data_IF_107925150161
#
_entry.id   IF_107925150161
#
_cell.length_a   1.000
_cell.length_b   1.000
_cell.length_c   1.000
_cell.angle_alpha   90.00
_cell.angle_beta   90.00
_cell.angle_gamma   90.00
#
_symmetry.space_group_name_H-M   'P 1'
#
loop_
_entity.id
_entity.type
_entity.pdbx_description
1 polymer ?
#
# COMPACT_ATOMS: atom_id res chain seq x y z
N UNK A 1 9.67 -2.56 14.36
CA UNK A 1 10.26 -2.53 13.26
C UNK A 1 9.36 -1.13 12.84
N UNK A 2 10.15 0.09 12.00
CA UNK A 2 9.58 1.22 12.25
C UNK A 2 8.88 1.23 10.66
N UNK A 3 8.91 0.14 9.86
CA UNK A 3 8.30 0.41 8.44
C UNK A 3 6.86 0.24 8.84
N UNK A 4 6.58 -0.41 10.06
CA UNK A 4 5.09 -0.48 10.36
C UNK A 4 4.24 0.47 10.83
N UNK A 5 4.99 1.73 10.80
CA UNK A 5 4.43 2.81 10.97
C UNK A 5 3.87 3.38 9.85
N UNK A 6 4.67 3.24 8.67
CA UNK A 6 4.39 3.66 7.16
C UNK A 6 3.61 2.83 6.85
N UNK A 7 2.86 1.71 7.01
CA UNK A 7 2.41 0.76 6.44
C UNK A 7 0.45 0.75 6.69
N UNK A 8 0.78 1.68 7.63
CA UNK A 8 -0.79 2.05 8.82
C UNK A 8 -1.10 3.42 8.17
N UNK A 9 -2.56 3.47 8.10
CA UNK A 9 -2.88 4.63 7.89
C UNK A 9 -2.76 5.80 9.06
N UNK A 10 -2.59 7.47 8.60
CA UNK A 10 -2.75 8.05 9.51
C UNK A 10 -3.53 8.41 11.34
N UNK A 11 -2.95 8.12 12.21
CA UNK A 11 -4.24 8.11 13.16
C UNK A 11 -4.44 6.33 13.83
N UNK A 12 -4.41 5.43 12.83
CA UNK A 12 -4.84 4.10 13.23
C UNK A 12 -4.34 3.66 14.41
N UNK A 13 -2.84 3.63 14.87
CA UNK A 13 -2.23 3.46 16.33
C UNK A 13 -2.87 3.94 17.18
N UNK A 14 -3.31 5.32 16.85
CA UNK A 14 -3.50 6.49 17.64
C UNK A 14 -4.94 5.57 18.67
N UNK A 15 -5.88 5.31 17.09
CA UNK A 15 -7.30 4.97 17.68
C UNK A 15 -7.16 3.64 18.22
N UNK A 16 -6.25 2.99 18.01
CA UNK A 16 -6.11 1.57 18.08
C UNK A 16 -6.05 1.00 19.90
N UNK A 17 -4.96 2.10 19.81
CA UNK A 17 -4.21 1.83 20.99
C UNK A 17 -3.89 2.77 22.29
N UNK A 18 -4.28 4.34 21.92
CA UNK A 18 -4.05 5.37 22.33
C UNK A 18 -2.66 5.73 23.63
N UNK A 19 -2.75 5.71 24.27
CA UNK A 19 -1.96 5.60 25.21
C UNK A 19 -2.28 4.88 26.37
N UNK A 20 -2.63 3.18 26.05
CA UNK A 20 -2.58 2.55 27.03
C UNK A 20 -1.31 2.19 27.08
N UNK A 21 -1.31 1.70 28.75
CA UNK A 21 0.27 0.80 29.58
C UNK A 21 -0.14 -0.74 29.22
N UNK A 22 0.59 -1.13 29.15
CA UNK A 22 0.60 -2.43 28.76
C UNK A 22 1.14 -3.49 30.50
N UNK A 23 -0.17 -3.68 30.59
CA UNK A 23 0.33 -4.82 31.95
C UNK A 23 0.53 -3.91 33.14
N UNK A 24 0.41 -2.34 33.33
CA UNK A 24 0.35 -1.61 34.19
C UNK A 24 -0.25 -0.72 34.15
N UNK A 25 -0.05 0.39 35.44
CA UNK A 25 -0.86 1.23 35.98
C UNK A 25 -0.30 2.49 35.82
N UNK A 26 1.11 2.61 36.03
CA UNK A 26 2.09 4.09 35.48
C UNK A 26 3.32 3.66 34.58
N UNK A 27 3.47 4.60 33.98
CA UNK A 27 5.14 4.45 33.37
C UNK A 27 6.43 4.37 34.37
N UNK A 28 7.31 2.70 33.67
CA UNK A 28 8.17 2.82 34.54
C UNK A 28 9.67 3.60 34.33
N UNK A 29 9.02 4.27 33.08
CA UNK A 29 10.51 5.12 32.47
C UNK A 29 11.76 4.30 32.42
N UNK A 30 11.43 3.22 31.71
CA UNK A 30 12.87 2.24 31.49
C UNK A 30 12.79 2.16 29.87
N UNK A 31 13.81 1.03 29.75
CA UNK A 31 13.86 0.34 28.39
C UNK A 31 12.68 -0.19 27.54
N UNK A 32 12.51 -0.46 28.62
CA UNK A 32 11.05 -1.90 27.84
C UNK A 32 9.99 -1.07 27.93
N UNK A 33 9.31 -1.93 26.94
CA UNK A 33 8.13 -1.60 26.29
C UNK A 33 6.92 -1.38 27.58
N UNK A 34 6.76 0.15 27.77
CA UNK A 34 5.34 0.42 29.23
C UNK A 34 4.41 0.76 28.44
N UNK A 35 3.87 1.01 27.25
CA UNK A 35 2.52 0.86 26.01
C UNK A 35 2.15 0.26 25.45
N UNK A 36 1.14 -0.11 25.38
CA UNK A 36 0.57 -1.46 24.10
C UNK A 36 1.07 -1.25 22.76
N UNK A 37 1.49 0.15 22.36
CA UNK A 37 1.48 0.45 20.40
C UNK A 37 3.41 -0.29 21.05
N UNK A 38 3.76 0.24 22.01
CA UNK A 38 5.40 -0.23 21.76
C UNK A 38 5.24 -1.51 21.83
N UNK A 39 4.92 -2.61 22.67
CA UNK A 39 4.94 -4.24 23.07
C UNK A 39 4.16 -4.72 21.41
N UNK A 40 3.71 -3.87 21.00
CA UNK A 40 2.80 -4.73 19.44
C UNK A 40 3.95 -4.57 19.04
N UNK A 41 4.30 -3.14 18.58
CA UNK A 41 5.55 -3.10 17.49
C UNK A 41 6.61 -3.79 18.02
N UNK A 42 7.25 -4.38 19.04
CA UNK A 42 8.01 -4.85 19.40
C UNK A 42 7.72 -6.60 19.13
N UNK A 43 6.88 -6.86 19.62
CA UNK A 43 6.32 -8.50 18.96
C UNK A 43 6.42 -8.35 17.23
N UNK A 44 5.71 -7.52 16.63
CA UNK A 44 5.84 -7.60 15.05
C UNK A 44 7.12 -7.38 14.42
N UNK A 45 8.22 -6.72 15.28
CA UNK A 45 9.64 -6.23 14.73
C UNK A 45 10.15 -7.95 15.03
N UNK A 46 10.02 -7.83 15.95
CA UNK A 46 10.36 -9.75 16.55
C UNK A 46 10.56 -10.31 15.22
N UNK A 47 8.78 -10.87 15.05
CA UNK A 47 8.47 -11.84 13.94
C UNK A 47 9.24 -11.57 12.88
N UNK A 48 9.66 -10.25 12.66
CA UNK A 48 10.17 -9.87 10.73
C UNK A 48 11.19 -10.35 11.06
N UNK A 49 12.41 -10.23 11.58
CA UNK A 49 13.45 -10.45 11.67
C UNK A 49 13.84 -11.80 12.05
N UNK A 50 12.99 -13.01 12.37
CA UNK A 50 12.71 -14.12 12.54
C UNK A 50 12.84 -14.88 11.30
N UNK A 51 11.96 -13.83 10.23
CA UNK A 51 11.69 -14.95 9.00
C UNK A 51 12.42 -14.21 7.92
N UNK A 52 13.06 -13.25 7.93
CA UNK A 52 13.80 -12.75 7.09
C UNK A 52 15.49 -12.07 7.35
N UNK A 53 16.03 -12.33 5.98
CA UNK A 53 17.42 -12.28 6.08
C UNK A 53 17.98 -10.91 5.66
N UNK A 54 18.53 -10.02 7.00
CA UNK A 54 19.18 -9.05 6.36
C UNK A 54 19.36 -8.69 4.86
N UNK A 55 20.46 -9.31 4.69
CA UNK A 55 20.88 -8.68 3.84
C UNK A 55 20.35 -9.16 2.33
N UNK A 56 19.25 -10.05 2.19
CA UNK A 56 17.94 -9.89 1.37
C UNK A 56 17.43 -8.31 1.05
N UNK A 57 17.38 -7.84 2.52
CA UNK A 57 15.97 -7.01 2.90
C UNK A 57 16.94 -5.84 2.38
N UNK A 58 18.30 -5.57 2.83
CA UNK A 58 18.75 -4.40 2.10
C UNK A 58 18.71 -4.58 0.42
N UNK A 59 18.93 -5.80 -0.20
CA UNK A 59 18.96 -5.68 -1.88
C UNK A 59 17.81 -5.68 -2.38
N UNK A 60 16.34 -6.24 -1.72
CA UNK A 60 15.34 -5.44 -1.98
C UNK A 60 14.73 -4.52 -1.95
N UNK A 61 15.18 -3.84 -0.83
CA UNK A 61 14.84 -1.77 -0.49
C UNK A 61 15.41 -1.55 -1.76
N UNK A 62 17.02 -1.54 -1.54
CA UNK A 62 17.93 -0.69 -2.94
C UNK A 62 17.30 -0.79 -4.25
N UNK A 63 16.44 -2.51 -4.81
CA UNK A 63 15.89 -2.59 -6.20
C UNK A 63 14.50 -1.63 -6.18
N UNK A 64 13.85 -1.22 -4.68
CA UNK A 64 12.62 -0.53 -4.65
C UNK A 64 13.29 0.85 -5.23
N UNK A 65 14.23 1.42 -4.49
CA UNK A 65 14.28 2.70 -4.55
C UNK A 65 15.03 2.84 -5.80
N UNK A 66 15.95 2.09 -6.62
CA UNK A 66 16.33 2.25 -7.37
C UNK A 66 15.70 2.23 -8.86
N UNK A 67 14.29 1.68 -8.60
CA UNK A 67 13.17 1.42 -9.72
C UNK A 67 12.75 2.48 -10.44
N UNK A 68 13.55 2.79 -11.82
CA UNK A 68 13.04 3.73 -12.50
C UNK A 68 12.40 2.70 -13.99
N UNK A 69 10.86 3.47 -14.03
CA UNK A 69 10.57 2.78 -15.20
C UNK A 69 10.63 3.99 -16.66
N UNK A 70 11.03 4.81 -16.56
CA UNK A 70 11.24 6.03 -17.65
C UNK A 70 12.41 6.71 -17.22
N UNK A 71 13.46 6.29 -17.19
CA UNK A 71 14.49 7.41 -16.66
C UNK A 71 14.82 8.21 -17.91
N UNK A 72 14.32 8.41 -18.79
CA UNK A 72 14.40 9.30 -20.07
C UNK A 72 13.19 10.23 -20.04
N UNK A 73 11.99 9.98 -19.03
CA UNK A 73 11.05 10.76 -18.95
C UNK A 73 9.38 10.57 -19.82
N UNK A 74 10.25 8.97 -20.89
CA UNK A 74 9.16 9.12 -21.53
C UNK A 74 8.23 7.22 -21.35
N UNK A 75 7.37 7.78 -20.22
CA UNK A 75 6.84 6.44 -19.84
C UNK A 75 5.81 5.82 -20.78
N UNK A 76 5.16 6.65 -21.62
CA UNK A 76 4.25 6.54 -23.28
C UNK A 76 4.80 5.46 -24.10
N UNK A 77 6.06 5.36 -24.54
CA UNK A 77 6.89 4.89 -25.44
C UNK A 77 6.94 3.74 -24.81
N UNK A 78 7.09 3.34 -23.19
CA UNK A 78 7.38 2.13 -23.03
C UNK A 78 6.08 1.38 -23.12
N UNK A 79 4.71 1.71 -22.96
CA UNK A 79 3.28 0.72 -23.15
C UNK A 79 2.58 1.49 -25.05
N UNK A 80 3.61 1.66 -25.47
CA UNK A 80 3.08 1.66 -26.93
C UNK A 80 3.22 0.06 -27.73
N UNK A 81 1.72 0.16 -27.77
CA UNK A 81 1.36 -1.31 -28.41
C UNK A 81 1.09 -2.09 -27.11
N UNK A 82 1.31 -2.24 -26.10
CA UNK A 82 0.56 -2.92 -25.11
C UNK A 82 -0.46 -3.40 -25.63
N UNK A 83 -1.23 -4.83 -26.10
CA UNK A 83 -2.69 -4.94 -26.17
C UNK A 83 -3.22 -5.83 -24.73
N UNK A 84 -2.53 -5.04 -23.14
CA UNK A 84 -3.23 -6.10 -22.20
C UNK A 84 -4.42 -5.10 -21.55
N UNK A 85 -5.07 -5.54 -20.66
CA UNK A 85 -5.92 -4.82 -20.03
C UNK A 85 -5.64 -4.76 -18.47
N UNK A 86 -5.08 -3.61 -18.44
CA UNK A 86 -4.47 -3.02 -16.98
C UNK A 86 -5.47 -2.59 -16.21
N UNK A 87 -5.32 -2.79 -14.63
CA UNK A 87 -5.85 -2.49 -13.76
C UNK A 87 -5.10 -1.70 -12.84
N UNK A 88 -5.25 -0.28 -12.42
CA UNK A 88 -4.41 0.61 -11.44
C UNK A 88 -4.96 1.33 -9.69
N UNK A 89 -5.41 0.35 -8.53
CA UNK A 89 -5.72 0.23 -7.99
C UNK A 89 -4.58 1.30 -6.51
N UNK A 90 -5.58 2.58 -6.24
CA UNK A 90 -4.59 2.94 -5.13
C UNK A 90 -5.34 2.81 -3.58
N UNK A 91 -4.72 3.44 -2.28
CA UNK A 91 -5.94 3.81 -1.46
C UNK A 91 -5.36 5.18 -1.01
N UNK A 92 -6.72 5.99 -0.63
CA UNK A 92 -6.32 7.31 -0.45
C UNK A 92 -5.37 7.41 0.44
N UNK A 93 -5.05 6.81 1.72
CA UNK A 93 -4.45 6.97 2.70
C UNK A 93 -3.40 6.14 2.44
N UNK A 94 -2.78 5.89 1.31
CA UNK A 94 -1.65 5.45 1.49
C UNK A 94 -0.27 6.58 1.11
N UNK A 95 0.19 6.27 2.06
CA UNK A 95 1.56 6.66 2.31
C UNK A 95 2.73 6.82 1.19
N UNK A 96 3.08 5.25 1.20
CA UNK A 96 4.22 5.12 0.14
C UNK A 96 3.94 4.83 -1.16
N UNK A 97 2.73 4.78 -1.76
CA UNK A 97 2.31 4.91 -3.05
C UNK A 97 0.74 5.93 -3.44
N UNK A 98 1.05 7.12 -3.02
CA UNK A 98 0.08 8.10 -2.77
C UNK A 98 -0.73 7.88 -4.21
N UNK A 99 -2.12 7.66 -4.43
CA UNK A 99 -3.10 7.83 -5.76
C UNK A 99 -2.64 8.71 -6.69
N UNK A 100 -1.60 10.22 -6.27
CA UNK A 100 -1.51 10.51 -7.45
C UNK A 100 -0.24 10.43 -8.74
N UNK A 101 0.85 9.47 -7.78
CA UNK A 101 1.76 8.18 -8.45
C UNK A 101 1.19 7.26 -9.43
N UNK A 102 -0.38 6.60 -9.13
CA UNK A 102 -0.83 5.59 -9.74
C UNK A 102 -1.65 6.36 -10.72
N UNK A 103 -2.23 7.69 -10.91
CA UNK A 103 -2.68 8.59 -11.41
C UNK A 103 -1.74 9.17 -12.94
N UNK A 104 -0.94 9.02 -12.19
CA UNK A 104 0.44 9.18 -13.29
C UNK A 104 0.67 8.52 -14.28
N UNK A 105 0.78 7.16 -13.99
CA UNK A 105 0.54 5.97 -14.91
C UNK A 105 -0.43 6.04 -15.96
N UNK A 106 -1.46 6.36 -15.63
CA UNK A 106 -2.92 6.10 -16.56
C UNK A 106 -2.53 6.91 -17.96
N UNK A 107 -2.12 8.10 -17.86
CA UNK A 107 -1.66 8.45 -19.16
C UNK A 107 -1.43 8.19 -20.20
N UNK A 108 0.00 7.19 -20.28
CA UNK A 108 0.54 6.62 -21.02
C UNK A 108 -0.10 5.32 -21.33
N UNK A 109 -1.04 4.41 -20.22
CA UNK A 109 -1.95 3.49 -20.80
C UNK A 109 -3.32 3.94 -21.33
N UNK A 110 -3.60 5.00 -21.92
CA UNK A 110 -4.71 5.87 -22.11
C UNK A 110 -4.83 5.79 -23.42
N UNK A 111 -3.92 4.90 -24.36
CA UNK A 111 -3.88 4.50 -25.43
C UNK A 111 -5.09 3.56 -26.04
N UNK A 112 -5.50 3.56 -27.39
CA UNK A 112 -6.54 3.27 -27.88
C UNK A 112 -6.78 1.76 -28.08
N UNK A 113 -4.98 1.15 -27.74
CA UNK A 113 -4.52 0.19 -27.89
C UNK A 113 -4.67 -0.67 -26.41
N UNK A 114 -4.49 0.13 -25.46
CA UNK A 114 -4.55 -0.47 -23.94
C UNK A 114 -4.85 -0.03 -22.91
N UNK A 115 -5.88 -1.13 -22.06
CA UNK A 115 -7.38 -0.40 -21.61
C UNK A 115 -6.73 -0.22 -20.07
N UNK A 116 -7.30 0.43 -19.95
CA UNK A 116 -7.22 1.09 -18.61
C UNK A 116 -7.99 1.07 -17.67
N UNK A 117 -7.96 0.58 -16.58
CA UNK A 117 -9.30 1.08 -15.07
C UNK A 117 -8.51 1.42 -14.22
N UNK A 118 -8.61 2.52 -13.67
CA UNK A 118 -8.47 3.00 -12.21
C UNK A 118 -9.21 3.34 -11.42
N UNK A 119 -8.86 2.96 -10.10
CA UNK A 119 -10.03 3.23 -9.31
C UNK A 119 -8.78 3.48 -8.06
N UNK A 120 -9.36 4.49 -7.00
CA UNK A 120 -8.97 4.50 -5.83
C UNK A 120 -10.12 4.60 -4.75
N UNK A 121 -9.55 3.69 -3.31
CA UNK A 121 -10.39 3.00 -2.61
C UNK A 121 -9.72 3.83 -1.59
N UNK A 122 -11.20 3.84 -0.78
CA UNK A 122 -10.75 4.29 0.75
C UNK A 122 -10.63 3.02 1.64
N UNK A 123 -9.01 3.02 2.66
CA UNK A 123 -9.02 2.13 3.52
C UNK A 123 -10.56 1.99 4.63
N UNK A 124 -10.36 0.51 4.77
CA UNK A 124 -11.19 -0.22 6.05
C UNK A 124 -11.18 0.54 7.31
N UNK A 125 -11.98 0.79 7.94
CA UNK A 125 -11.29 1.11 9.45
C UNK A 125 -9.97 0.40 9.98
N UNK A 126 -10.50 -0.67 10.28
CA UNK A 126 -9.77 -1.67 10.78
C UNK A 126 -8.44 -2.43 9.95
N UNK A 127 -6.87 -2.08 9.83
CA UNK A 127 -6.34 -2.59 8.98
C UNK A 127 -5.76 -2.33 7.68
N UNK A 128 -4.70 -1.90 7.93
CA UNK A 128 -3.09 -1.98 6.58
C UNK A 128 -3.75 -1.90 4.97
N UNK A 129 -3.50 -0.97 4.46
CA UNK A 129 -3.71 -1.10 2.93
C UNK A 129 -2.74 -2.06 2.12
N UNK A 130 -3.26 -3.07 1.24
CA UNK A 130 -2.68 -4.24 0.37
C UNK A 130 -3.00 -5.15 0.87
N UNK A 131 -2.62 -6.01 2.15
CA UNK A 131 -2.63 -7.04 2.50
C UNK A 131 -3.87 -8.59 2.64
N UNK A 132 -4.98 -7.77 3.08
CA UNK A 132 -6.10 -8.31 2.70
C UNK A 132 -6.83 -8.61 2.00
N UNK A 133 -7.15 -10.10 1.48
CA UNK A 133 -8.24 -10.50 0.70
C UNK A 133 -9.95 -9.81 1.23
N UNK A 134 -10.00 -8.36 0.96
CA UNK A 134 -11.02 -7.05 0.45
C UNK A 134 -11.86 -7.76 -0.47
N UNK A 135 -13.14 -8.27 0.25
CA UNK A 135 -14.47 -8.58 -0.82
C UNK A 135 -14.67 -7.59 -1.63
N UNK A 136 -14.09 -6.48 -1.28
CA UNK A 136 -13.85 -4.89 -2.40
C UNK A 136 -12.94 -4.91 -3.32
N UNK A 137 -11.65 -5.35 -3.32
CA UNK A 137 -11.08 -5.84 -3.97
C UNK A 137 -11.37 -7.09 -5.18
N UNK A 138 -11.60 -7.95 -4.74
CA UNK A 138 -12.20 -9.25 -5.21
C UNK A 138 -13.14 -8.80 -6.30
N UNK A 139 -14.67 -8.05 -5.83
CA UNK A 139 -15.72 -7.81 -6.09
C UNK A 139 -15.07 -6.54 -7.50
N UNK A 140 -14.19 -5.59 -7.43
CA UNK A 140 -13.06 -5.06 -7.98
C UNK A 140 -12.19 -5.10 -9.46
N UNK A 141 -11.45 -6.03 -8.96
CA UNK A 141 -10.88 -7.18 -9.75
C UNK A 141 -11.76 -8.21 -10.56
N UNK A 142 -13.22 -8.90 -10.03
CA UNK A 142 -13.69 -9.90 -11.28
C UNK A 142 -14.91 -8.33 -11.70
N UNK A 143 -15.03 -7.13 -11.37
CA UNK A 143 -15.98 -6.17 -12.46
C UNK A 143 -15.07 -5.58 -13.39
N UNK A 144 -13.58 -5.59 -12.77
CA UNK A 144 -12.96 -5.35 -14.02
C UNK A 144 -12.70 -5.96 -15.11
N UNK A 145 -12.41 -7.26 -15.23
CA UNK A 145 -12.59 -8.40 -16.09
C UNK A 145 -13.59 -8.27 -16.99
N UNK A 146 -15.37 -7.14 -16.53
CA UNK A 146 -16.51 -7.25 -17.37
C UNK A 146 -16.38 -5.78 -17.32
N UNK A 147 -15.94 -4.98 -16.78
CA UNK A 147 -15.55 -3.67 -17.44
C UNK A 147 -14.90 -2.94 -18.62
N UNK A 148 -13.48 -4.06 -18.87
CA UNK A 148 -12.57 -3.82 -19.64
C UNK A 148 -13.13 -3.19 -21.11
N UNK A 149 -14.27 -3.44 -21.50
CA UNK A 149 -15.20 -2.95 -22.59
C UNK A 149 -14.34 -1.50 -22.88
N UNK A 150 -13.96 -0.60 -22.19
CA UNK A 150 -14.11 0.55 -22.06
C UNK A 150 -13.25 1.48 -21.18
N UNK A 151 -12.73 2.53 -21.26
CA UNK A 151 -11.71 3.10 -20.37
C UNK A 151 -12.94 3.84 -19.46
N UNK A 152 -12.85 3.60 -18.07
CA UNK A 152 -13.32 4.47 -17.37
C UNK A 152 -12.14 4.47 -15.61
N UNK A 153 -12.73 5.64 -14.99
CA UNK A 153 -12.44 5.46 -13.96
C UNK A 153 -13.49 5.71 -12.76
N UNK A 154 -13.25 4.73 -12.34
CA UNK A 154 -14.19 4.24 -11.03
C UNK A 154 -14.12 4.62 -9.44
N UNK A 155 -14.10 5.60 -9.17
CA UNK A 155 -14.02 6.01 -7.87
C UNK A 155 -15.54 4.90 -6.94
N UNK A 156 -14.84 4.17 -6.11
CA UNK A 156 -15.61 3.53 -5.21
C UNK A 156 -15.31 3.54 -3.94
N UNK A 157 -16.78 5.13 -3.79
CA UNK A 157 -17.00 5.17 -2.65
C UNK A 157 -18.11 3.83 -1.55
N UNK A 158 -17.64 3.25 -0.68
CA UNK A 158 -18.07 2.81 0.34
C UNK A 158 -17.62 3.56 1.53
#
# INVERSE_FOLDING_TARGET
MLAHLSYRAPGELDTRFGRGLQDRTQPAYGLEPDYQVESYLAYHGRRFVERFDPASYVVITKAMDYFDLAPDGDLASRFKGARTRMFLGSYETDWLYPPEQTSELRMPFAQPACRCLTAVMKPPPAMTAFYWTSPLLMRILRSSSRLAHRNAVCRFKI
#
